data_IF_183018828197
#
_entry.id   IF_183018828197
#
_cell.length_a   1.000
_cell.length_b   1.000
_cell.length_c   1.000
_cell.angle_alpha   90.00
_cell.angle_beta   90.00
_cell.angle_gamma   90.00
#
_symmetry.space_group_name_H-M   'P 1'
#
loop_
_entity.id
_entity.type
_entity.pdbx_description
1 polymer ?
#
# COMPACT_ATOMS: atom_id res chain seq x y z
N UNK A 1 -7.90 7.30 1.83
CA UNK A 1 -8.04 6.75 1.43
C UNK A 1 -8.24 7.09 -0.20
N UNK A 2 -7.42 6.89 -0.73
CA UNK A 2 -7.35 7.60 -2.27
C UNK A 2 -7.29 6.33 -3.16
N UNK A 3 -7.97 6.66 -4.55
CA UNK A 3 -8.53 5.40 -5.08
C UNK A 3 -7.68 6.28 -6.54
N UNK A 4 -6.68 5.39 -7.25
CA UNK A 4 -5.83 5.82 -8.13
C UNK A 4 -5.93 4.77 -9.19
N UNK A 5 -6.16 5.02 -10.57
CA UNK A 5 -6.04 3.86 -11.73
C UNK A 5 -5.23 4.13 -12.59
N UNK A 6 -4.60 3.18 -13.41
CA UNK A 6 -3.59 3.81 -14.42
C UNK A 6 -2.14 3.86 -13.34
N UNK A 7 -1.59 4.44 -14.02
CA UNK A 7 0.01 5.07 -13.67
C UNK A 7 0.18 6.40 -13.89
N UNK A 8 -0.62 7.36 -14.62
CA UNK A 8 -0.20 8.51 -14.99
C UNK A 8 -0.55 9.76 -14.13
N UNK A 9 -1.89 9.76 -13.08
CA UNK A 9 -2.69 9.93 -11.99
C UNK A 9 -2.07 9.55 -10.48
N UNK A 10 -0.80 9.14 -10.22
CA UNK A 10 0.03 9.08 -9.05
C UNK A 10 1.42 9.31 -9.26
N UNK A 11 1.67 10.53 -8.52
CA UNK A 11 2.89 11.35 -7.82
C UNK A 11 3.25 10.89 -6.46
N UNK A 12 4.54 10.59 -6.21
CA UNK A 12 5.22 10.24 -4.80
C UNK A 12 6.18 11.66 -4.95
N UNK A 13 5.19 12.88 -3.87
CA UNK A 13 5.34 13.38 -3.49
C UNK A 13 6.55 13.47 -2.46
N UNK A 14 6.66 12.61 -1.58
CA UNK A 14 7.28 12.08 -0.28
C UNK A 14 7.54 10.30 -0.43
N UNK A 15 8.62 9.96 0.11
CA UNK A 15 9.22 8.88 0.49
C UNK A 15 7.91 8.08 1.56
N UNK A 16 7.77 6.93 0.90
CA UNK A 16 6.50 6.20 0.73
C UNK A 16 6.72 4.70 0.74
N UNK A 17 6.24 3.79 1.58
CA UNK A 17 6.32 2.29 2.05
C UNK A 17 5.48 1.63 1.38
N UNK A 18 4.98 0.74 0.33
CA UNK A 18 3.92 -0.15 -0.60
C UNK A 18 4.17 -1.19 -0.41
N UNK A 19 3.13 -2.15 -0.91
CA UNK A 19 2.95 -3.37 -0.77
C UNK A 19 2.17 -3.48 -2.15
N UNK A 20 2.07 -4.81 -2.66
CA UNK A 20 1.87 -4.95 -4.16
C UNK A 20 1.18 -6.12 -4.15
N UNK A 21 0.08 -6.41 -4.46
CA UNK A 21 -0.77 -7.61 -4.79
C UNK A 21 -2.44 -7.20 -5.30
N UNK A 22 -2.89 -8.58 -5.93
CA UNK A 22 -4.21 -8.33 -5.81
C UNK A 22 -5.37 -8.38 -4.59
N UNK A 23 -4.90 -8.53 -3.63
CA UNK A 23 -5.55 -7.99 -2.25
C UNK A 23 -6.84 -8.56 -1.75
N UNK A 24 -7.59 -9.42 -3.01
CA UNK A 24 -8.98 -9.93 -2.98
C UNK A 24 -9.11 -11.16 -1.63
N UNK A 25 -10.33 -10.53 -1.00
CA UNK A 25 -10.63 -11.06 0.24
C UNK A 25 -9.96 -10.73 1.49
N UNK A 26 -8.77 -10.05 1.52
CA UNK A 26 -8.05 -9.34 2.86
C UNK A 26 -8.08 -10.04 3.99
N UNK A 27 -7.55 -11.66 3.67
CA UNK A 27 -6.87 -12.75 4.88
C UNK A 27 -5.85 -12.40 5.56
N UNK A 28 -5.53 -13.31 6.54
CA UNK A 28 -4.34 -12.70 7.50
C UNK A 28 -2.89 -12.66 6.95
N UNK A 29 -2.74 -13.23 5.85
CA UNK A 29 -1.48 -12.67 5.04
C UNK A 29 -1.28 -11.74 4.74
N UNK A 30 -2.99 -11.00 3.80
CA UNK A 30 -2.93 -9.56 3.75
C UNK A 30 -2.57 -8.67 4.39
N UNK A 31 -3.14 -8.85 6.08
CA UNK A 31 -3.27 -7.97 6.65
C UNK A 31 -2.05 -7.87 8.00
N UNK A 32 -0.91 -8.90 7.47
CA UNK A 32 0.42 -9.19 7.88
C UNK A 32 1.05 -8.02 7.08
N UNK A 33 0.76 -7.59 5.62
CA UNK A 33 1.58 -6.86 4.50
C UNK A 33 1.21 -5.87 4.74
N UNK A 34 -0.28 -5.31 5.07
CA UNK A 34 -0.51 -3.98 5.44
C UNK A 34 0.20 -3.26 6.60
N UNK A 35 -0.10 -4.11 7.69
CA UNK A 35 0.76 -4.08 8.95
C UNK A 35 2.23 -3.80 9.16
N UNK A 36 2.93 -4.52 8.10
CA UNK A 36 4.18 -4.18 8.12
C UNK A 36 4.72 -2.61 6.94
N UNK A 37 3.75 -2.90 5.80
CA UNK A 37 3.75 -1.50 5.10
C UNK A 37 3.86 -0.03 6.06
N UNK A 38 2.82 0.33 6.98
CA UNK A 38 2.30 1.07 8.09
C UNK A 38 3.44 1.06 9.42
N UNK A 39 3.93 0.35 9.39
CA UNK A 39 4.72 0.28 10.24
C UNK A 39 6.34 1.04 9.73
N UNK A 40 6.90 0.79 8.57
CA UNK A 40 8.05 1.53 7.67
C UNK A 40 7.68 2.46 7.05
N UNK A 41 6.62 2.86 6.95
CA UNK A 41 5.83 4.82 6.88
C UNK A 41 5.85 5.72 7.97
N UNK A 42 6.11 4.93 9.25
CA UNK A 42 5.66 5.77 10.16
C UNK A 42 7.64 5.64 10.75
N UNK A 43 8.32 5.06 10.30
CA UNK A 43 9.69 5.31 10.05
C UNK A 43 10.50 6.45 9.66
#
# INVERSE_FOLDING_TARGET
MEYIHGTDDFQLNKKSAVTLGKFDGIHTGHQKLIEIVRQKADE
#
